data_IF_237223437736
#
_entry.id   IF_237223437736
#
_cell.length_a   1.000
_cell.length_b   1.000
_cell.length_c   1.000
_cell.angle_alpha   90.00
_cell.angle_beta   90.00
_cell.angle_gamma   90.00
#
_symmetry.space_group_name_H-M   'P 1'
#
loop_
_entity.id
_entity.type
_entity.pdbx_description
1 polymer ?
2 non-polymer ?
3 non-polymer ?
4 non-polymer ?
5 non-polymer ?
6 water ?
#
# COMPACT_ATOMS: atom_id res chain seq x y z
N UNK A 1 9.33 2.26 -18.85
CA UNK A 1 8.79 2.30 -17.47
C UNK A 1 7.25 2.34 -17.56
N UNK A 2 6.61 1.53 -16.72
CA UNK A 2 5.14 1.43 -16.57
C UNK A 2 4.58 2.79 -16.20
N UNK A 3 3.30 2.91 -15.87
CA UNK A 3 2.77 4.22 -15.52
C UNK A 3 3.40 4.79 -14.25
N UNK A 4 3.53 6.10 -14.20
CA UNK A 4 4.00 6.85 -13.00
C UNK A 4 3.09 8.05 -12.83
N UNK A 5 3.01 8.57 -11.63
CA UNK A 5 2.31 9.85 -11.39
C UNK A 5 3.11 10.96 -12.08
N UNK A 6 2.45 11.90 -12.75
CA UNK A 6 3.17 12.88 -13.60
C UNK A 6 3.30 14.12 -12.70
N UNK A 7 3.29 13.95 -11.38
CA UNK A 7 3.46 15.01 -10.37
C UNK A 7 4.08 14.39 -9.12
N UNK A 8 4.76 15.17 -8.29
CA UNK A 8 5.46 14.66 -7.10
C UNK A 8 4.60 14.87 -5.86
N UNK A 9 3.52 15.59 -5.97
CA UNK A 9 2.59 15.81 -4.84
C UNK A 9 1.33 14.95 -5.03
N UNK A 10 1.15 13.98 -4.13
CA UNK A 10 0.17 12.90 -4.33
C UNK A 10 -0.71 12.89 -3.09
N UNK A 11 -2.02 12.84 -3.31
CA UNK A 11 -3.02 12.80 -2.22
C UNK A 11 -3.50 11.37 -2.00
N UNK A 12 -3.93 11.10 -0.79
CA UNK A 12 -4.62 9.86 -0.47
C UNK A 12 -5.80 10.14 0.45
N UNK A 13 -6.73 9.22 0.47
CA UNK A 13 -7.88 9.29 1.40
C UNK A 13 -8.20 7.88 1.84
N UNK A 14 -8.52 7.75 3.10
CA UNK A 14 -8.97 6.43 3.60
C UNK A 14 -10.52 6.36 3.47
N UNK A 15 -11.04 5.53 2.56
CA UNK A 15 -12.48 5.38 2.23
C UNK A 15 -13.22 4.89 3.46
N UNK A 16 -12.64 3.91 4.12
CA UNK A 16 -13.29 3.13 5.18
C UNK A 16 -12.22 2.43 5.99
N UNK A 17 -12.62 1.97 7.18
CA UNK A 17 -11.73 1.44 8.23
C UNK A 17 -12.15 0.03 8.61
N UNK A 18 -11.19 -0.86 8.56
CA UNK A 18 -11.35 -2.24 9.07
C UNK A 18 -11.75 -2.20 10.55
N UNK A 19 -12.73 -3.05 10.96
CA UNK A 19 -13.12 -3.15 12.36
C UNK A 19 -12.05 -3.89 13.15
N UNK A 20 -11.06 -4.47 12.45
CA UNK A 20 -10.09 -5.37 13.10
C UNK A 20 -9.23 -4.51 14.01
N UNK A 21 -9.15 -3.22 13.71
CA UNK A 21 -8.14 -2.35 14.36
C UNK A 21 -8.82 -1.09 14.87
N UNK A 22 -8.15 -0.49 15.82
CA UNK A 22 -8.47 0.86 16.29
C UNK A 22 -8.35 1.78 15.06
N UNK A 23 -9.24 2.74 14.91
CA UNK A 23 -9.15 3.71 13.80
C UNK A 23 -7.80 4.42 13.75
N UNK A 24 -7.33 4.93 14.88
CA UNK A 24 -6.08 5.74 14.93
C UNK A 24 -4.90 4.84 14.52
N UNK A 25 -4.96 3.53 14.77
CA UNK A 25 -3.87 2.59 14.39
C UNK A 25 -3.88 2.46 12.86
N UNK A 26 -5.06 2.41 12.25
CA UNK A 26 -5.14 2.40 10.76
C UNK A 26 -4.50 3.67 10.20
N UNK A 27 -4.84 4.83 10.74
CA UNK A 27 -4.31 6.11 10.21
C UNK A 27 -2.77 6.10 10.29
N UNK A 28 -2.24 5.69 11.43
CA UNK A 28 -0.80 5.64 11.73
C UNK A 28 -0.12 4.66 10.77
N UNK A 29 -0.70 3.47 10.61
CA UNK A 29 -0.08 2.41 9.77
C UNK A 29 0.04 2.94 8.32
N UNK A 30 -1.02 3.52 7.83
CA UNK A 30 -1.06 4.06 6.45
C UNK A 30 -0.09 5.24 6.31
N UNK A 31 -0.13 6.17 7.28
CA UNK A 31 0.74 7.36 7.22
C UNK A 31 2.22 6.91 7.18
N UNK A 32 2.59 5.94 8.00
CA UNK A 32 3.98 5.47 8.07
C UNK A 32 4.34 4.70 6.82
N UNK A 33 3.40 3.98 6.19
CA UNK A 33 3.69 3.27 4.93
C UNK A 33 3.98 4.30 3.85
N UNK A 34 3.24 5.42 3.75
CA UNK A 34 3.54 6.44 2.74
C UNK A 34 4.93 7.07 3.01
N UNK A 35 5.24 7.27 4.29
CA UNK A 35 6.49 7.91 4.76
C UNK A 35 7.66 7.03 4.33
N UNK A 36 7.54 5.70 4.39
CA UNK A 36 8.64 4.78 3.96
C UNK A 36 9.06 5.17 2.53
N UNK A 37 8.09 5.35 1.63
CA UNK A 37 8.36 5.73 0.22
C UNK A 37 8.74 7.21 0.12
N UNK A 38 8.14 8.07 0.95
CA UNK A 38 8.51 9.50 0.96
C UNK A 38 10.02 9.64 1.27
N UNK A 39 10.54 8.78 2.11
CA UNK A 39 11.89 8.97 2.65
C UNK A 39 12.96 8.72 1.56
N UNK A 40 12.61 8.11 0.42
CA UNK A 40 13.62 7.64 -0.57
C UNK A 40 13.27 8.20 -1.93
N UNK A 41 12.36 9.15 -2.00
CA UNK A 41 11.93 9.75 -3.29
C UNK A 41 11.68 11.24 -3.10
N UNK A 42 11.47 12.02 -4.18
CA UNK A 42 10.96 13.39 -4.04
C UNK A 42 9.45 13.51 -3.82
N UNK A 43 8.77 12.40 -3.58
CA UNK A 43 7.29 12.39 -3.51
C UNK A 43 6.84 12.92 -2.15
N UNK A 44 5.76 13.69 -2.18
CA UNK A 44 5.11 14.21 -0.98
C UNK A 44 3.64 13.76 -1.02
N UNK A 45 3.22 13.14 0.08
CA UNK A 45 1.86 12.55 0.27
C UNK A 45 1.04 13.43 1.22
N UNK A 46 -0.16 13.84 0.81
CA UNK A 46 -1.09 14.69 1.61
C UNK A 46 -2.35 13.87 1.81
N UNK A 47 -2.73 13.68 3.05
CA UNK A 47 -3.97 12.98 3.43
C UNK A 47 -5.13 13.94 3.25
N UNK A 48 -6.20 13.51 2.59
CA UNK A 48 -7.41 14.34 2.53
C UNK A 48 -8.51 13.57 3.24
N UNK A 49 -9.30 14.29 4.00
CA UNK A 49 -10.40 13.73 4.82
C UNK A 49 -11.64 13.61 3.97
N UNK A 50 -11.87 14.55 3.07
CA UNK A 50 -13.05 14.49 2.19
C UNK A 50 -12.65 15.04 0.82
N UNK A 51 -13.20 14.42 -0.24
CA UNK A 51 -13.05 14.90 -1.63
C UNK A 51 -12.07 14.05 -2.44
N UNK A 52 -11.55 14.60 -3.51
CA UNK A 52 -10.90 13.79 -4.54
C UNK A 52 -9.45 13.53 -4.13
N UNK A 53 -9.05 12.30 -4.15
CA UNK A 53 -7.67 11.90 -3.80
C UNK A 53 -7.18 11.01 -4.94
N UNK A 54 -5.87 11.01 -5.14
CA UNK A 54 -5.19 10.15 -6.12
C UNK A 54 -5.29 8.71 -5.65
N UNK A 55 -4.89 8.45 -4.41
CA UNK A 55 -4.85 7.08 -3.86
C UNK A 55 -6.00 6.91 -2.85
N UNK A 56 -6.98 6.10 -3.21
CA UNK A 56 -8.05 5.75 -2.25
C UNK A 56 -7.67 4.44 -1.59
N UNK A 57 -7.69 4.39 -0.27
CA UNK A 57 -7.46 3.19 0.54
C UNK A 57 -8.84 2.64 0.96
N UNK A 58 -9.08 1.36 0.67
CA UNK A 58 -10.39 0.66 0.78
C UNK A 58 -10.09 -0.66 1.48
N UNK A 59 -10.93 -0.99 2.45
CA UNK A 59 -11.07 -2.35 2.95
C UNK A 59 -12.38 -2.88 2.39
N UNK A 60 -12.32 -4.03 1.75
CA UNK A 60 -13.53 -4.66 1.15
C UNK A 60 -13.31 -6.14 1.01
N UNK A 61 -14.40 -6.86 0.73
CA UNK A 61 -14.30 -8.35 0.67
C UNK A 61 -14.84 -8.86 -0.66
N UNK A 62 -14.44 -10.10 -1.01
CA UNK A 62 -15.01 -10.76 -2.20
C UNK A 62 -14.95 -9.85 -3.41
N UNK A 63 -16.05 -9.83 -4.15
CA UNK A 63 -16.21 -9.04 -5.38
C UNK A 63 -16.58 -7.63 -4.89
N UNK A 64 -15.75 -6.63 -5.17
CA UNK A 64 -15.86 -5.29 -4.53
C UNK A 64 -15.73 -4.19 -5.57
N UNK A 65 -16.14 -4.46 -6.80
CA UNK A 65 -16.51 -3.48 -7.85
C UNK A 65 -15.41 -3.25 -8.86
N UNK A 66 -14.31 -3.99 -8.84
CA UNK A 66 -13.20 -3.80 -9.81
C UNK A 66 -13.08 -5.12 -10.54
N UNK A 67 -12.16 -5.41 -11.40
CA UNK A 67 -12.51 -6.77 -11.97
C UNK A 67 -11.74 -7.86 -11.21
N UNK A 68 -11.44 -7.64 -9.94
CA UNK A 68 -10.40 -8.39 -9.19
C UNK A 68 -10.93 -8.80 -7.83
N UNK A 69 -11.85 -9.73 -7.80
CA UNK A 69 -12.48 -10.16 -6.54
C UNK A 69 -11.40 -10.70 -5.61
N UNK A 70 -11.55 -10.38 -4.33
CA UNK A 70 -10.81 -11.04 -3.24
C UNK A 70 -11.37 -12.44 -2.98
N UNK A 71 -10.67 -13.20 -2.15
CA UNK A 71 -10.75 -14.68 -2.21
C UNK A 71 -10.99 -15.23 -0.81
N UNK A 72 -11.48 -14.42 0.13
CA UNK A 72 -11.72 -14.94 1.50
C UNK A 72 -10.46 -14.96 2.35
N UNK A 73 -10.52 -15.50 3.57
CA UNK A 73 -9.35 -15.44 4.48
C UNK A 73 -8.13 -16.15 3.83
N UNK A 74 -6.95 -15.54 3.91
CA UNK A 74 -5.72 -16.03 3.27
C UNK A 74 -5.73 -15.79 1.77
N UNK A 75 -4.92 -16.56 1.06
CA UNK A 75 -4.53 -16.29 -0.33
C UNK A 75 -4.19 -14.81 -0.52
N UNK A 76 -4.88 -14.12 -1.44
CA UNK A 76 -4.56 -12.69 -1.70
C UNK A 76 -4.96 -11.85 -0.50
N UNK A 77 -4.06 -11.02 -0.02
CA UNK A 77 -4.32 -10.16 1.16
C UNK A 77 -4.77 -8.75 0.72
N UNK A 78 -4.32 -8.28 -0.43
CA UNK A 78 -4.50 -6.87 -0.86
C UNK A 78 -4.08 -6.78 -2.31
N UNK A 79 -4.24 -5.77 -2.97
CA UNK A 79 -3.87 -5.26 -4.30
C UNK A 79 -4.23 -3.82 -4.28
N UNK A 80 -3.38 -3.44 -5.51
CA UNK A 80 -3.37 -1.99 -5.80
C UNK A 80 -3.19 -1.77 -7.29
N UNK A 81 -3.76 -0.70 -7.77
CA UNK A 81 -3.68 -0.29 -9.19
C UNK A 81 -2.54 0.72 -9.41
N UNK A 82 -1.80 0.57 -10.51
CA UNK A 82 -0.73 1.47 -10.85
C UNK A 82 -1.29 2.87 -11.10
N UNK A 83 -0.41 3.85 -11.21
CA UNK A 83 -0.84 5.24 -11.35
C UNK A 83 -1.76 5.43 -12.55
N UNK A 84 -2.77 6.28 -12.35
CA UNK A 84 -3.78 6.63 -13.35
C UNK A 84 -4.96 7.30 -12.66
N UNK A 85 -5.90 7.79 -13.46
CA UNK A 85 -7.11 8.44 -12.91
C UNK A 85 -8.06 7.38 -12.37
N UNK A 86 -9.05 7.79 -11.60
CA UNK A 86 -10.15 6.91 -11.14
C UNK A 86 -9.55 5.84 -10.24
N UNK A 87 -9.79 4.58 -10.58
CA UNK A 87 -9.27 3.48 -9.73
C UNK A 87 -7.74 3.42 -9.77
N UNK A 88 -7.10 4.03 -10.78
CA UNK A 88 -5.64 4.19 -10.79
C UNK A 88 -5.11 4.58 -9.42
N UNK A 89 -4.10 3.90 -8.95
CA UNK A 89 -3.43 4.21 -7.67
C UNK A 89 -4.09 3.60 -6.47
N UNK A 90 -5.34 3.16 -6.56
CA UNK A 90 -6.12 2.84 -5.35
C UNK A 90 -5.61 1.50 -4.81
N UNK A 91 -5.61 1.40 -3.48
CA UNK A 91 -5.08 0.24 -2.76
C UNK A 91 -6.21 -0.36 -1.92
N UNK A 92 -6.42 -1.61 -2.08
CA UNK A 92 -7.56 -2.36 -1.55
C UNK A 92 -6.99 -3.42 -0.62
N UNK A 93 -7.57 -3.61 0.53
CA UNK A 93 -7.14 -4.57 1.57
C UNK A 93 -8.32 -5.51 1.81
N UNK A 94 -8.06 -6.82 1.72
CA UNK A 94 -9.09 -7.86 1.84
C UNK A 94 -9.57 -7.90 3.30
N UNK A 95 -10.81 -7.46 3.57
CA UNK A 95 -11.34 -7.39 4.94
C UNK A 95 -11.52 -8.81 5.53
N UNK A 96 -11.50 -9.87 4.70
CA UNK A 96 -11.49 -11.28 5.19
C UNK A 96 -10.17 -11.61 5.88
N UNK A 97 -9.14 -10.74 5.77
CA UNK A 97 -7.93 -10.91 6.61
C UNK A 97 -8.18 -10.26 7.98
N UNK A 98 -7.39 -10.66 8.99
CA UNK A 98 -7.37 -9.97 10.31
C UNK A 98 -6.15 -9.05 10.37
N UNK A 99 -6.42 -7.77 10.14
CA UNK A 99 -5.43 -6.66 10.07
C UNK A 99 -4.98 -6.30 11.49
N UNK A 100 -3.69 -6.15 11.70
CA UNK A 100 -3.05 -5.89 13.03
C UNK A 100 -1.92 -4.86 12.95
N UNK A 101 -1.55 -4.37 14.14
CA UNK A 101 -0.38 -3.46 14.33
C UNK A 101 0.87 -4.29 14.61
N UNK A 102 0.77 -5.62 14.61
CA UNK A 102 1.83 -6.51 15.15
C UNK A 102 2.04 -7.76 14.27
N UNK A 103 2.60 -8.82 14.84
CA UNK A 103 3.10 -10.02 14.13
C UNK A 103 1.96 -11.00 13.92
N UNK A 104 0.84 -10.85 14.62
CA UNK A 104 -0.34 -11.71 14.46
C UNK A 104 -1.18 -11.23 13.29
N UNK A 105 -2.12 -12.05 12.85
CA UNK A 105 -2.93 -11.80 11.65
C UNK A 105 -2.03 -11.28 10.57
N UNK A 106 -2.45 -10.21 9.90
CA UNK A 106 -1.71 -9.63 8.75
C UNK A 106 -1.37 -8.19 9.12
N UNK A 107 -0.09 -7.88 9.21
CA UNK A 107 0.37 -6.53 9.63
C UNK A 107 -0.01 -5.54 8.54
N UNK A 108 -0.88 -4.58 8.86
CA UNK A 108 -1.39 -3.57 7.88
C UNK A 108 -0.24 -2.72 7.36
N UNK A 109 0.59 -2.19 8.26
CA UNK A 109 1.73 -1.31 7.85
C UNK A 109 2.56 -2.02 6.76
N UNK A 110 3.01 -3.24 7.02
CA UNK A 110 3.90 -3.91 6.04
C UNK A 110 3.15 -4.12 4.73
N UNK A 111 1.87 -4.52 4.81
CA UNK A 111 1.08 -4.81 3.60
C UNK A 111 0.91 -3.49 2.84
N UNK A 112 0.64 -2.40 3.54
CA UNK A 112 0.43 -1.10 2.91
C UNK A 112 1.72 -0.61 2.27
N UNK A 113 2.88 -0.92 2.86
CA UNK A 113 4.15 -0.53 2.18
C UNK A 113 4.18 -1.18 0.79
N UNK A 114 3.92 -2.47 0.70
CA UNK A 114 3.90 -3.22 -0.58
C UNK A 114 2.88 -2.58 -1.55
N UNK A 115 1.66 -2.41 -1.06
CA UNK A 115 0.55 -1.97 -1.95
C UNK A 115 0.81 -0.57 -2.47
N UNK A 116 1.33 0.31 -1.63
CA UNK A 116 1.64 1.69 -2.09
C UNK A 116 2.79 1.64 -3.07
N UNK A 117 3.72 0.70 -2.89
CA UNK A 117 4.71 0.48 -3.98
C UNK A 117 4.00 0.28 -5.32
N UNK A 118 2.97 -0.60 -5.37
CA UNK A 118 2.16 -0.77 -6.60
C UNK A 118 1.46 0.56 -6.98
N UNK A 119 0.81 1.21 -6.01
CA UNK A 119 0.16 2.50 -6.26
C UNK A 119 1.13 3.52 -6.91
N UNK A 120 2.46 3.42 -6.67
CA UNK A 120 3.43 4.38 -7.25
C UNK A 120 4.03 3.87 -8.57
N UNK A 121 3.65 2.66 -8.98
CA UNK A 121 4.11 2.11 -10.25
C UNK A 121 5.08 0.94 -10.14
N UNK A 122 5.44 0.40 -8.96
CA UNK A 122 6.38 -0.76 -8.91
C UNK A 122 5.65 -2.08 -9.23
N UNK A 123 6.37 -3.02 -9.85
CA UNK A 123 5.98 -4.43 -9.88
C UNK A 123 6.60 -5.19 -8.73
N UNK A 124 6.59 -6.45 -8.43
CA UNK A 124 7.34 -7.48 -7.66
C UNK A 124 8.80 -7.47 -8.12
N UNK A 125 9.31 -7.82 -6.93
CA UNK A 125 10.75 -8.11 -6.99
C UNK A 125 10.99 -9.61 -6.88
N UNK A 126 12.12 -10.08 -7.43
CA UNK A 126 12.59 -11.46 -7.24
C UNK A 126 13.42 -11.54 -5.96
N UNK A 127 13.84 -10.39 -5.41
CA UNK A 127 14.64 -10.38 -4.15
C UNK A 127 13.72 -10.62 -2.94
N UNK A 128 13.93 -11.72 -2.21
CA UNK A 128 13.08 -12.04 -1.05
C UNK A 128 13.20 -11.06 0.11
N UNK A 129 14.25 -10.25 0.12
CA UNK A 129 14.42 -9.18 1.15
C UNK A 129 13.61 -7.94 0.79
N UNK A 130 13.18 -7.79 -0.46
CA UNK A 130 12.43 -6.62 -0.96
C UNK A 130 11.01 -6.62 -0.40
N UNK A 131 10.50 -5.44 -0.02
CA UNK A 131 9.06 -5.37 0.38
C UNK A 131 8.18 -5.71 -0.83
N UNK A 132 8.65 -5.48 -2.05
CA UNK A 132 7.89 -5.77 -3.29
C UNK A 132 8.04 -7.23 -3.74
N UNK A 133 8.64 -8.10 -2.92
CA UNK A 133 8.57 -9.56 -3.10
C UNK A 133 7.11 -10.00 -3.02
N UNK A 134 6.61 -10.95 -3.82
CA UNK A 134 5.16 -11.17 -3.90
C UNK A 134 4.44 -11.66 -2.62
N UNK A 135 5.18 -12.21 -1.66
CA UNK A 135 4.55 -12.85 -0.46
C UNK A 135 4.81 -12.05 0.80
N UNK A 136 3.79 -12.04 1.65
CA UNK A 136 3.78 -11.40 2.98
C UNK A 136 4.80 -12.11 3.87
N UNK A 137 5.70 -11.33 4.49
CA UNK A 137 6.58 -11.83 5.57
C UNK A 137 6.55 -10.80 6.69
N UNK A 138 6.18 -11.20 7.92
CA UNK A 138 6.25 -10.31 9.09
C UNK A 138 7.74 -10.04 9.34
N UNK A 139 8.12 -8.78 9.50
CA UNK A 139 9.47 -8.37 9.99
C UNK A 139 9.21 -7.25 10.99
N UNK A 140 10.06 -7.18 11.98
CA UNK A 140 9.90 -6.30 13.16
C UNK A 140 9.75 -4.88 12.59
N UNK A 141 8.62 -4.21 12.85
CA UNK A 141 8.27 -2.92 12.18
C UNK A 141 9.19 -1.83 12.74
N UNK A 142 9.78 -2.05 13.91
CA UNK A 142 10.78 -1.10 14.45
C UNK A 142 12.05 -1.15 13.58
N UNK A 143 12.40 -2.33 13.10
CA UNK A 143 13.67 -2.60 12.37
C UNK A 143 13.42 -2.52 10.83
N UNK A 144 12.21 -2.22 10.39
CA UNK A 144 11.82 -2.36 8.97
C UNK A 144 12.66 -1.44 8.09
N UNK A 145 13.19 -1.95 6.99
CA UNK A 145 13.77 -1.08 5.94
C UNK A 145 13.46 -1.63 4.54
N UNK A 146 13.27 -0.72 3.61
CA UNK A 146 13.21 -1.04 2.17
C UNK A 146 14.52 -1.72 1.84
N UNK A 147 14.52 -2.73 1.01
CA UNK A 147 15.80 -3.29 0.53
C UNK A 147 16.39 -2.34 -0.53
N UNK A 148 17.65 -2.59 -0.88
CA UNK A 148 18.36 -1.84 -1.94
C UNK A 148 17.59 -1.96 -3.27
N UNK A 149 16.95 -3.09 -3.52
CA UNK A 149 16.22 -3.28 -4.81
C UNK A 149 14.95 -2.40 -4.82
N UNK A 150 14.22 -2.34 -3.71
CA UNK A 150 13.02 -1.48 -3.60
C UNK A 150 13.43 -0.04 -3.86
N UNK A 151 14.55 0.39 -3.29
CA UNK A 151 15.01 1.79 -3.47
C UNK A 151 15.41 2.03 -4.93
N UNK A 152 16.19 1.16 -5.53
CA UNK A 152 16.53 1.22 -6.98
C UNK A 152 15.23 1.32 -7.77
N UNK A 153 14.24 0.48 -7.48
CA UNK A 153 13.01 0.45 -8.30
C UNK A 153 12.27 1.75 -8.20
N UNK A 154 12.05 2.26 -7.01
CA UNK A 154 11.26 3.52 -6.89
C UNK A 154 12.06 4.71 -7.42
N UNK A 155 13.36 4.75 -7.17
CA UNK A 155 14.17 5.89 -7.70
C UNK A 155 14.26 5.81 -9.24
N UNK A 156 14.15 4.64 -9.88
CA UNK A 156 14.14 4.61 -11.39
C UNK A 156 12.86 5.25 -11.93
N UNK A 157 11.81 5.30 -11.13
CA UNK A 157 10.50 5.90 -11.50
C UNK A 157 10.44 7.38 -11.11
N UNK A 158 11.02 7.81 -10.00
CA UNK A 158 10.87 9.20 -9.50
C UNK A 158 12.25 9.78 -9.08
N UNK A 159 12.64 10.90 -9.69
CA UNK A 159 13.69 11.83 -9.18
C UNK A 159 14.83 12.01 -10.19
X LIG B 1 1.87 -7.17 -4.98
X LIG C 1 -9.91 -4.23 -5.55
X LIG D 1 -7.20 6.80 -7.80
X LIG E 1 -11.02 -8.34 8.87
X LIG F 1 -7.79 -13.12 0.94
X LIG G 1 -0.14 -13.61 -1.22
X LIG G 1 0.08 -12.46 -2.04
X LIG G 1 -0.39 -11.05 -1.44
X LIG G 1 -1.54 -10.68 -1.19
X LIG G 1 1.14 -12.93 0.57
X LIG G 1 0.38 -13.77 0.05
X LIG G 1 0.06 -14.98 0.73
X LIG G 1 0.56 -15.11 1.97
X LIG G 1 -0.70 -16.02 0.15
X LIG G 1 -1.21 -15.88 -1.16
X LIG G 1 -0.92 -14.69 -1.85
X LIG G 1 0.54 -10.09 -1.60
X LIG G 1 0.38 -8.68 -1.22
X LIG G 1 0.88 -8.51 0.19
X LIG G 1 2.47 -8.58 0.30
X LIG G 1 3.28 -8.17 1.32
X LIG G 1 3.09 -7.69 2.55
X LIG G 1 4.19 -7.41 3.41
X LIG G 1 5.53 -7.63 3.06
X LIG G 1 5.69 -8.13 1.77
X LIG G 1 4.60 -8.38 0.96
X LIG G 1 4.55 -8.84 -0.29
X LIG G 1 3.27 -8.97 -0.69
X LIG H 1 -1.39 -10.01 -4.94
X LIG H 1 -0.43 -8.84 -4.81
X LIG H 1 0.77 -8.92 -5.04
X LIG H 1 -0.97 -7.69 -4.36
X LIG H 1 -0.17 -6.58 -4.19
#
# INVERSE_FOLDING_TARGET
MGPVWRKHYITYRINNYTPDMNREDVDYAIRKAFQVWSNVTPLKFSKINTGMADILVVFARGAHGDDHAFDGKGGILAHAFGPGSGIGGDAHFDEDEFWTTHSGGTNLFLTAVHEIGHSLGLGHSSDPKAVMFPTYKYVDINTFRLSADDIRGIQSLYG
ZN ZN
ZN ZN
CA CA
CA CA
CA CA
K0Q N CA C O OAY CAT CAU OAZ CAO CAR CAS NAV CAN CAM C1 C2 C9 C10 C11 C12 C3 N6 C5
HAE C1 C2 O2 N O
#
